data_IF_426688638727
#
_entry.id   IF_426688638727
#
_cell.length_a   1.000
_cell.length_b   1.000
_cell.length_c   1.000
_cell.angle_alpha   90.00
_cell.angle_beta   90.00
_cell.angle_gamma   90.00
#
_symmetry.space_group_name_H-M   'P 1'
#
loop_
_entity.id
_entity.type
_entity.pdbx_description
1 polymer ?
#
# COMPACT_ATOMS: atom_id res chain seq x y z
N UNK A 1 -119.64 27.02 -45.49
CA UNK A 1 -118.76 28.35 -45.56
C UNK A 1 -117.57 26.91 -45.28
N UNK A 2 -116.89 26.63 -45.86
CA UNK A 2 -116.02 25.73 -46.26
C UNK A 2 -114.74 25.81 -45.98
N UNK A 3 -113.90 25.00 -45.64
CA UNK A 3 -111.91 25.01 -45.67
C UNK A 3 -111.86 23.77 -45.89
N UNK A 4 -111.24 23.34 -46.64
CA UNK A 4 -110.64 22.09 -47.37
C UNK A 4 -109.35 21.99 -46.29
N UNK A 5 -109.39 20.17 -46.28
CA UNK A 5 -107.77 19.74 -45.54
C UNK A 5 -107.07 19.40 -46.51
N UNK A 6 -106.10 20.20 -46.92
CA UNK A 6 -104.51 19.32 -48.02
C UNK A 6 -104.15 18.07 -47.01
N UNK A 7 -104.30 16.82 -47.45
CA UNK A 7 -103.64 15.52 -47.78
C UNK A 7 -101.90 16.22 -47.73
N UNK A 8 -100.83 15.91 -47.16
CA UNK A 8 -99.08 15.39 -47.33
C UNK A 8 -98.89 13.97 -47.08
N UNK A 9 -98.97 13.57 -47.80
CA UNK A 9 -98.24 12.12 -48.15
C UNK A 9 -96.39 11.77 -47.13
N UNK A 10 -96.53 11.31 -46.46
CA UNK A 10 -95.48 10.50 -45.99
C UNK A 10 -94.47 9.99 -46.95
N UNK A 11 -93.29 10.04 -47.38
CA UNK A 11 -92.44 8.85 -47.93
C UNK A 11 -91.93 8.71 -46.64
N UNK A 12 -91.42 7.15 -47.31
CA UNK A 12 -90.49 6.36 -46.72
C UNK A 12 -89.06 6.21 -46.28
N UNK A 13 -88.70 6.40 -44.91
CA UNK A 13 -87.37 6.64 -44.62
C UNK A 13 -86.98 5.11 -44.93
N UNK A 14 -85.43 5.37 -45.88
CA UNK A 14 -84.73 4.11 -45.88
C UNK A 14 -83.97 3.85 -44.60
N UNK A 15 -84.13 2.51 -44.15
CA UNK A 15 -82.98 2.21 -42.85
C UNK A 15 -81.94 1.74 -43.71
N UNK A 16 -81.01 2.81 -42.86
CA UNK A 16 -79.64 2.56 -43.12
C UNK A 16 -78.97 1.54 -42.23
N UNK A 17 -78.48 0.15 -43.39
CA UNK A 17 -78.05 -1.11 -42.37
C UNK A 17 -76.58 -0.87 -42.00
N UNK A 18 -76.86 -0.59 -40.65
CA UNK A 18 -75.78 0.30 -39.71
C UNK A 18 -74.59 -1.35 -38.99
N UNK A 19 -75.05 -2.59 -39.57
CA UNK A 19 -74.72 -3.56 -39.02
C UNK A 19 -73.56 -3.88 -39.23
N UNK A 20 -72.99 -3.66 -40.63
CA UNK A 20 -71.99 -4.20 -41.46
C UNK A 20 -70.57 -3.25 -40.80
N UNK A 21 -70.91 -1.82 -40.25
CA UNK A 21 -69.81 -1.01 -40.15
C UNK A 21 -69.48 -0.81 -38.50
N UNK A 22 -70.62 -2.03 -37.69
CA UNK A 22 -70.13 -2.10 -36.37
C UNK A 22 -69.16 -3.00 -36.39
N UNK A 23 -69.43 -4.56 -37.39
CA UNK A 23 -68.37 -5.37 -37.29
C UNK A 23 -66.78 -4.91 -38.02
N UNK A 24 -66.87 -4.00 -38.69
CA UNK A 24 -65.76 -3.58 -39.13
C UNK A 24 -64.71 -2.68 -38.11
N UNK A 25 -65.72 -1.43 -37.30
CA UNK A 25 -65.45 -1.35 -36.46
C UNK A 25 -64.76 -1.95 -35.31
N UNK A 26 -65.23 -3.38 -34.69
CA UNK A 26 -64.59 -3.70 -33.96
C UNK A 26 -63.54 -5.01 -34.65
N UNK A 27 -63.33 -5.11 -35.82
CA UNK A 27 -62.34 -6.29 -35.98
C UNK A 27 -61.10 -5.04 -35.96
N UNK A 28 -61.53 -4.10 -36.33
CA UNK A 28 -60.36 -3.02 -36.54
C UNK A 28 -59.62 -2.39 -34.85
N UNK A 29 -61.19 -2.05 -34.03
CA UNK A 29 -60.63 -2.46 -33.19
C UNK A 29 -59.93 -3.25 -31.91
N UNK A 30 -60.08 -4.45 -32.25
CA UNK A 30 -59.05 -5.58 -32.06
C UNK A 30 -57.77 -5.72 -32.37
N UNK A 31 -57.86 -5.25 -34.05
CA UNK A 31 -56.32 -5.32 -34.62
C UNK A 31 -55.79 -4.31 -34.32
N UNK A 32 -56.21 -2.74 -33.64
CA UNK A 32 -55.11 -2.27 -33.20
C UNK A 32 -55.11 -2.32 -31.50
N UNK A 33 -55.77 -3.28 -30.67
CA UNK A 33 -55.68 -3.48 -29.59
C UNK A 33 -54.26 -4.61 -29.41
N UNK A 34 -54.19 -5.53 -30.64
CA UNK A 34 -53.28 -6.51 -30.71
C UNK A 34 -52.04 -5.60 -31.38
N UNK A 35 -52.31 -4.94 -32.12
CA UNK A 35 -50.74 -3.87 -32.65
C UNK A 35 -50.63 -3.03 -31.29
N UNK A 36 -51.04 -2.72 -30.85
CA UNK A 36 -50.81 -1.41 -29.55
C UNK A 36 -50.48 -2.11 -28.56
N UNK A 37 -50.93 -3.86 -27.82
CA UNK A 37 -50.32 -4.51 -26.97
C UNK A 37 -48.98 -5.40 -27.39
N UNK A 38 -49.01 -5.68 -28.90
CA UNK A 38 -47.54 -6.20 -29.40
C UNK A 38 -46.33 -4.60 -29.58
N UNK A 39 -46.87 -3.68 -29.59
CA UNK A 39 -45.86 -2.57 -29.42
C UNK A 39 -45.68 -1.78 -27.87
N UNK A 40 -46.94 -2.16 -27.22
CA UNK A 40 -46.43 -2.05 -25.68
C UNK A 40 -45.54 -3.41 -25.08
N UNK A 41 -45.61 -4.55 -25.29
CA UNK A 41 -44.61 -5.28 -25.25
C UNK A 41 -43.52 -5.72 -25.40
N UNK A 42 -43.13 -5.27 -26.75
CA UNK A 42 -41.87 -4.71 -27.52
C UNK A 42 -41.13 -3.38 -26.77
N UNK A 43 -42.11 -1.90 -26.64
CA UNK A 43 -41.10 -1.10 -25.48
C UNK A 43 -40.94 -1.40 -23.99
N UNK A 44 -41.91 -2.93 -23.51
CA UNK A 44 -41.40 -3.15 -22.26
C UNK A 44 -40.59 -4.04 -22.34
N UNK A 45 -39.63 -4.24 -23.41
CA UNK A 45 -38.51 -5.19 -23.26
C UNK A 45 -37.04 -4.68 -23.11
N UNK A 46 -37.03 -3.70 -21.87
CA UNK A 46 -35.78 -2.83 -21.76
C UNK A 46 -34.46 -3.60 -22.43
N UNK A 47 -33.53 -3.22 -23.29
CA UNK A 47 -32.24 -3.97 -23.83
C UNK A 47 -31.71 -4.30 -21.99
N UNK A 48 -31.21 -5.60 -21.83
CA UNK A 48 -30.41 -5.95 -20.48
C UNK A 48 -29.39 -5.01 -20.49
N UNK A 49 -29.33 -4.63 -19.06
CA UNK A 49 -28.48 -3.40 -18.26
C UNK A 49 -27.23 -4.84 -18.29
N UNK A 50 -26.11 -4.33 -18.65
CA UNK A 50 -24.75 -5.29 -18.62
C UNK A 50 -23.15 -4.17 -18.20
N UNK A 51 -22.73 -5.17 -17.08
CA UNK A 51 -21.37 -4.42 -16.55
C UNK A 51 -20.07 -5.18 -17.39
N UNK A 52 -18.98 -4.98 -17.31
CA UNK A 52 -17.85 -5.60 -18.32
C UNK A 52 -17.46 -6.21 -17.18
N UNK A 53 -17.02 -7.20 -16.86
CA UNK A 53 -16.41 -8.22 -16.43
C UNK A 53 -14.54 -7.93 -16.36
N UNK A 54 -14.08 -6.70 -15.59
CA UNK A 54 -12.82 -6.35 -14.92
C UNK A 54 -11.95 -6.75 -14.64
N UNK A 55 -10.64 -7.04 -15.00
CA UNK A 55 -9.75 -6.92 -13.52
C UNK A 55 -9.86 -6.48 -12.40
N UNK A 56 -9.76 -7.08 -11.09
CA UNK A 56 -9.64 -6.54 -9.69
C UNK A 56 -8.62 -6.80 -9.28
N UNK A 57 -7.45 -6.80 -7.87
CA UNK A 57 -6.86 -7.08 -7.11
C UNK A 57 -7.80 -6.39 -5.87
N UNK A 58 -7.88 -7.01 -5.08
CA UNK A 58 -8.44 -6.98 -3.65
C UNK A 58 -8.28 -7.78 -2.48
N UNK A 59 -7.67 -6.83 -1.39
CA UNK A 59 -7.10 -7.83 -0.35
C UNK A 59 -8.48 -7.96 0.92
N UNK A 60 -8.12 -8.91 1.38
CA UNK A 60 -9.17 -9.44 2.39
C UNK A 60 -8.36 -8.82 3.85
N UNK A 61 -8.86 -8.22 4.11
CA UNK A 61 -8.13 -7.16 5.34
C UNK A 61 -8.60 -6.40 6.10
N UNK A 62 -8.27 -6.41 7.48
CA UNK A 62 -9.34 -5.52 8.32
C UNK A 62 -7.88 -4.76 9.17
N UNK A 63 -8.72 -3.63 9.74
CA UNK A 63 -8.07 -2.98 10.53
C UNK A 63 -7.85 -2.71 12.07
N UNK A 64 -6.42 -2.48 12.76
CA UNK A 64 -6.61 -2.30 13.68
C UNK A 64 -5.43 -1.12 14.14
N UNK A 65 -5.49 -0.99 15.45
CA UNK A 65 -3.98 -0.31 16.19
C UNK A 65 -3.26 -1.54 16.28
N UNK A 66 -1.82 -1.37 16.21
CA UNK A 66 -0.75 -2.15 16.30
C UNK A 66 0.14 -1.06 17.27
N UNK A 67 0.80 -2.39 18.15
CA UNK A 67 1.74 -1.40 19.18
C UNK A 67 3.25 -2.44 18.94
N UNK A 68 4.53 -2.00 18.81
CA UNK A 68 5.71 -2.93 18.53
C UNK A 68 6.31 -2.68 20.25
N UNK A 69 6.43 -4.23 20.28
CA UNK A 69 7.83 -4.65 21.12
C UNK A 69 8.80 -5.41 20.89
N UNK A 70 9.86 -4.60 20.99
CA UNK A 70 11.19 -4.64 20.72
C UNK A 70 12.26 -5.07 21.86
N UNK A 71 13.28 -5.45 22.00
CA UNK A 71 14.19 -5.76 22.92
C UNK A 71 14.98 -4.47 22.63
N UNK A 72 14.76 -3.02 23.33
CA UNK A 72 15.47 -1.49 23.41
C UNK A 72 16.48 -1.06 24.70
N UNK A 73 17.22 -0.79 24.14
CA UNK A 73 18.41 -0.50 25.21
C UNK A 73 18.73 0.69 25.07
N UNK A 74 18.24 1.80 26.02
CA UNK A 74 18.55 3.63 26.14
C UNK A 74 20.13 3.30 26.50
N UNK A 75 20.39 4.63 25.52
CA UNK A 75 21.99 5.04 25.56
C UNK A 75 21.87 6.10 26.73
N UNK A 76 22.65 5.98 27.25
CA UNK A 76 23.00 7.21 28.69
C UNK A 76 23.64 8.37 28.36
N UNK A 77 23.07 9.34 28.55
CA UNK A 77 24.12 10.82 28.22
C UNK A 77 24.56 11.19 29.03
N UNK A 78 25.60 11.33 29.30
CA UNK A 78 26.39 12.02 29.86
C UNK A 78 25.87 14.11 30.23
N UNK A 79 25.15 13.52 31.11
CA UNK A 79 24.35 15.44 31.51
C UNK A 79 24.88 16.69 31.71
N UNK A 80 24.19 17.11 30.41
CA UNK A 80 24.96 18.76 30.12
C UNK A 80 25.84 18.80 29.01
N UNK A 81 26.40 18.19 28.31
CA UNK A 81 27.44 18.06 27.34
C UNK A 81 26.34 18.51 25.87
N UNK A 82 27.17 18.84 25.38
CA UNK A 82 26.99 19.24 23.26
C UNK A 82 27.14 17.65 23.11
N UNK A 83 26.39 17.22 22.09
CA UNK A 83 26.28 15.87 21.30
C UNK A 83 26.36 16.08 19.86
N UNK A 84 27.29 15.49 19.63
CA UNK A 84 27.43 15.61 17.49
C UNK A 84 27.23 13.40 17.30
N UNK A 85 25.82 13.18 16.63
CA UNK A 85 25.72 11.71 16.39
C UNK A 85 26.74 11.31 15.10
N UNK A 86 27.12 10.65 15.24
CA UNK A 86 27.95 10.17 13.94
C UNK A 86 27.00 8.89 13.01
N UNK A 87 26.30 8.52 13.89
CA UNK A 87 24.92 7.26 12.81
C UNK A 87 23.79 8.45 13.32
N UNK A 88 22.89 7.35 12.29
CA UNK A 88 21.69 7.97 11.85
C UNK A 88 20.70 6.80 12.13
N UNK A 89 18.93 7.72 12.87
CA UNK A 89 17.93 6.97 12.79
C UNK A 89 17.87 5.72 11.83
N UNK A 90 17.80 4.39 12.25
CA UNK A 90 17.73 3.18 11.35
C UNK A 90 19.01 2.30 10.73
N UNK A 91 20.08 3.16 11.36
CA UNK A 91 21.76 2.76 10.70
C UNK A 91 21.56 1.58 12.09
N UNK A 92 22.37 0.33 10.59
CA UNK A 92 22.71 -1.17 11.70
C UNK A 92 24.14 -0.55 12.62
N UNK A 93 24.62 -0.66 13.34
CA UNK A 93 25.79 -0.88 14.19
C UNK A 93 26.30 -1.83 15.10
N UNK A 94 27.47 -2.09 15.12
CA UNK A 94 27.89 -3.08 15.70
C UNK A 94 28.60 -2.83 17.35
N UNK A 95 28.20 -4.15 17.89
CA UNK A 95 28.88 -3.81 19.46
C UNK A 95 30.12 -2.72 18.86
N UNK A 96 30.45 -1.64 20.13
CA UNK A 96 31.75 -1.13 20.49
C UNK A 96 31.39 -0.23 19.23
N UNK A 97 30.69 0.17 18.34
CA UNK A 97 30.91 0.76 17.16
C UNK A 97 30.41 2.31 17.53
N UNK A 98 31.22 3.43 17.20
CA UNK A 98 31.67 5.18 17.35
C UNK A 98 29.40 5.58 17.42
N UNK A 99 28.92 5.81 17.79
CA UNK A 99 27.65 6.05 17.96
C UNK A 99 27.48 7.93 18.04
N UNK A 100 28.12 8.59 19.24
CA UNK A 100 28.16 9.98 19.37
C UNK A 100 29.80 10.13 19.92
N UNK A 101 29.71 11.66 19.61
CA UNK A 101 30.68 12.42 20.53
C UNK A 101 30.15 13.45 21.03
N UNK A 102 30.52 12.96 22.42
CA UNK A 102 30.22 14.34 23.68
C UNK A 102 31.05 15.10 23.56
N UNK A 103 31.06 16.46 23.75
CA UNK A 103 31.80 17.67 24.15
C UNK A 103 31.93 17.64 25.54
N UNK A 104 32.69 18.54 26.20
CA UNK A 104 32.88 19.16 27.47
C UNK A 104 32.47 20.16 27.55
N UNK A 105 32.34 20.99 26.62
CA UNK A 105 31.59 22.42 26.42
C UNK A 105 31.32 22.93 25.10
N UNK A 106 30.72 24.30 24.59
CA UNK A 106 30.47 24.57 23.67
C UNK A 106 31.06 24.96 22.89
N UNK A 107 32.39 25.35 23.33
CA UNK A 107 33.86 26.10 22.56
C UNK A 107 34.23 24.71 21.90
N UNK A 108 33.87 23.85 22.63
CA UNK A 108 34.56 22.07 21.74
C UNK A 108 33.93 22.22 20.90
N UNK A 109 32.64 22.16 20.71
CA UNK A 109 31.54 21.74 19.94
C UNK A 109 31.78 22.62 18.68
N UNK A 110 31.98 24.14 18.87
CA UNK A 110 32.48 24.83 18.09
C UNK A 110 34.18 25.16 17.14
N UNK A 111 34.28 24.10 17.83
CA UNK A 111 36.08 24.37 17.43
C UNK A 111 35.65 22.79 16.39
N UNK A 112 35.39 21.57 16.96
CA UNK A 112 34.68 20.60 15.74
C UNK A 112 34.23 21.10 14.36
N UNK A 113 32.86 21.66 14.88
CA UNK A 113 32.35 22.52 13.63
C UNK A 113 32.98 23.35 12.65
N UNK A 114 34.22 23.55 12.87
CA UNK A 114 35.57 23.65 12.03
C UNK A 114 36.27 22.72 11.34
N UNK A 115 36.31 21.87 12.36
CA UNK A 115 36.83 20.43 11.85
C UNK A 115 36.37 20.35 10.31
N UNK A 116 35.21 19.53 10.83
CA UNK A 116 34.01 19.28 9.45
C UNK A 116 34.56 19.33 7.96
N UNK A 117 34.53 20.64 8.19
CA UNK A 117 34.72 21.53 6.45
C UNK A 117 36.65 21.66 5.85
N UNK A 118 36.83 21.48 7.05
CA UNK A 118 38.91 21.28 7.01
C UNK A 118 38.71 20.11 6.34
N UNK A 119 38.13 18.44 6.48
CA UNK A 119 38.44 17.48 6.58
C UNK A 119 37.75 17.05 5.35
N UNK A 120 36.52 17.48 5.06
CA UNK A 120 36.02 17.91 3.74
C UNK A 120 37.24 18.27 2.74
N UNK A 121 38.13 19.84 2.99
CA UNK A 121 38.23 19.93 1.59
C UNK A 121 39.82 19.25 1.47
N UNK A 122 40.81 18.72 2.63
CA UNK A 122 41.63 17.92 2.87
C UNK A 122 41.45 16.68 1.90
N UNK A 123 40.29 15.80 2.38
CA UNK A 123 39.72 14.64 1.17
C UNK A 123 39.98 15.44 0.07
N UNK A 124 39.13 16.18 -0.19
CA UNK A 124 39.13 16.57 -1.95
C UNK A 124 40.89 16.84 -2.37
N UNK A 125 41.24 17.19 -1.30
CA UNK A 125 43.03 17.99 -2.12
C UNK A 125 43.28 16.93 -2.45
N UNK A 126 43.63 15.92 -0.83
CA UNK A 126 44.13 14.47 -1.18
C UNK A 126 43.76 13.73 -2.78
N UNK A 127 42.29 13.28 -3.22
CA UNK A 127 41.72 12.71 -4.22
C UNK A 127 42.44 13.70 -5.24
N UNK A 128 42.52 14.81 -5.76
CA UNK A 128 42.97 15.89 -6.57
C UNK A 128 44.78 15.46 -6.52
N UNK A 129 45.54 15.05 -5.26
CA UNK A 129 46.71 15.01 -5.79
C UNK A 129 47.05 14.00 -6.02
N UNK A 130 46.36 13.06 -5.76
CA UNK A 130 46.03 11.09 -6.00
C UNK A 130 46.10 10.96 -7.61
N UNK A 131 45.09 12.08 -8.35
CA UNK A 131 44.93 11.73 -9.44
C UNK A 131 45.62 12.48 -10.65
N UNK A 132 46.85 13.41 -10.30
CA UNK A 132 47.53 14.25 -11.41
C UNK A 132 48.70 13.24 -11.89
N UNK A 133 48.46 11.98 -11.39
CA UNK A 133 49.27 11.19 -12.52
C UNK A 133 49.47 10.81 -13.58
N UNK A 134 48.40 10.97 -13.98
CA UNK A 134 47.53 10.36 -15.39
C UNK A 134 46.59 11.43 -16.11
N UNK A 135 47.78 12.33 -17.00
CA UNK A 135 47.15 13.54 -17.85
C UNK A 135 46.55 12.93 -19.06
N UNK A 136 46.68 11.24 -18.98
CA UNK A 136 45.60 11.06 -20.25
C UNK A 136 43.92 10.72 -20.24
N UNK A 137 43.38 11.07 -19.02
CA UNK A 137 41.90 10.60 -18.94
C UNK A 137 41.10 11.77 -18.75
N UNK A 138 41.52 13.07 -18.55
CA UNK A 138 40.22 14.38 -19.08
C UNK A 138 39.15 13.66 -19.58
N UNK A 139 38.61 12.96 -20.89
CA UNK A 139 38.06 12.68 -21.54
C UNK A 139 37.35 11.65 -21.15
N UNK A 140 38.26 10.72 -20.15
CA UNK A 140 37.09 9.28 -19.55
C UNK A 140 36.69 10.06 -18.38
N UNK A 141 36.92 11.05 -17.96
CA UNK A 141 36.21 11.68 -16.69
C UNK A 141 35.11 12.46 -17.13
N UNK A 142 35.60 12.99 -17.99
CA UNK A 142 34.24 13.90 -18.98
C UNK A 142 33.03 13.06 -18.88
N UNK A 143 33.14 11.85 -19.32
CA UNK A 143 32.18 10.88 -19.53
C UNK A 143 31.62 9.78 -18.08
N UNK A 144 32.30 9.92 -17.52
CA UNK A 144 32.16 9.09 -15.67
C UNK A 144 31.41 10.33 -14.99
N UNK A 145 31.90 12.02 -14.78
CA UNK A 145 31.10 12.79 -14.63
C UNK A 145 29.17 13.11 -15.24
N UNK A 146 29.38 12.80 -16.37
CA UNK A 146 27.81 12.77 -17.54
C UNK A 146 26.89 11.41 -16.52
N UNK A 147 27.37 10.21 -16.26
CA UNK A 147 26.72 9.09 -16.40
C UNK A 147 26.83 9.28 -14.75
N UNK A 148 27.23 9.50 -14.06
CA UNK A 148 26.86 10.07 -12.97
C UNK A 148 25.94 11.00 -12.39
N UNK A 149 25.91 12.15 -13.12
CA UNK A 149 24.84 13.30 -12.87
C UNK A 149 23.82 12.32 -13.79
N UNK A 150 23.39 11.41 -14.73
CA UNK A 150 22.45 11.03 -15.09
C UNK A 150 21.76 10.14 -13.48
N UNK A 151 22.93 9.38 -13.14
CA UNK A 151 22.71 7.90 -11.99
C UNK A 151 22.06 9.21 -10.92
N UNK A 152 22.55 9.98 -10.39
CA UNK A 152 21.85 11.10 -9.54
C UNK A 152 20.52 11.52 -9.26
N UNK A 153 20.34 11.92 -11.08
CA UNK A 153 18.81 12.40 -11.33
C UNK A 153 17.37 11.57 -10.69
N UNK A 154 18.21 9.59 -11.56
CA UNK A 154 17.26 8.80 -11.24
C UNK A 154 17.35 8.71 -9.76
N UNK A 155 17.83 8.67 -9.32
CA UNK A 155 18.01 8.30 -7.92
C UNK A 155 16.93 9.18 -7.10
N UNK A 156 17.16 10.73 -7.49
CA UNK A 156 16.06 12.13 -7.05
C UNK A 156 15.06 11.86 -7.10
N UNK A 157 14.86 11.42 -8.31
CA UNK A 157 13.48 10.48 -8.59
C UNK A 157 12.90 9.63 -7.89
N UNK A 158 13.36 8.53 -7.24
CA UNK A 158 13.35 7.14 -6.70
C UNK A 158 13.09 7.67 -5.32
N UNK A 159 13.44 9.30 -4.67
CA UNK A 159 13.97 9.34 -3.49
C UNK A 159 14.61 8.72 -2.27
N UNK A 160 15.25 8.32 -2.93
CA UNK A 160 16.19 7.81 -1.78
C UNK A 160 17.53 8.63 -1.35
N UNK A 161 17.70 9.24 -0.01
CA UNK A 161 17.98 10.33 0.66
C UNK A 161 19.62 10.04 0.63
N UNK A 162 19.86 8.54 0.95
CA UNK A 162 20.85 8.01 1.37
C UNK A 162 21.74 8.04 0.03
N UNK A 163 21.42 7.41 -0.94
CA UNK A 163 21.57 7.20 -2.47
C UNK A 163 22.35 8.73 -2.77
N UNK A 164 21.40 9.44 -2.86
CA UNK A 164 21.44 10.99 -3.69
C UNK A 164 22.55 11.78 -2.55
N UNK A 165 22.72 11.44 -1.60
CA UNK A 165 23.81 12.24 -0.80
C UNK A 165 25.36 11.59 -1.39
N UNK A 166 25.39 10.68 -1.34
CA UNK A 166 26.86 9.01 -1.90
C UNK A 166 26.64 9.83 -3.68
N UNK A 167 25.58 9.63 -4.26
CA UNK A 167 26.28 10.51 -5.82
C UNK A 167 26.65 11.62 -5.72
N UNK A 168 26.05 12.54 -5.18
CA UNK A 168 26.79 14.09 -4.78
C UNK A 168 27.56 14.39 -4.17
N UNK A 169 28.24 13.53 -3.63
CA UNK A 169 29.87 13.34 -2.97
C UNK A 169 30.84 12.71 -4.27
N UNK A 170 30.14 11.80 -4.76
CA UNK A 170 30.79 10.76 -5.79
C UNK A 170 31.31 12.63 -7.07
N UNK A 171 30.22 12.75 -7.29
CA UNK A 171 30.15 13.83 -8.84
C UNK A 171 31.10 14.94 -7.88
N UNK A 172 31.00 15.49 -6.65
CA UNK A 172 31.87 16.73 -6.01
C UNK A 172 33.47 16.05 -6.43
N UNK A 173 33.58 14.94 -6.06
CA UNK A 173 34.83 14.41 -6.19
C UNK A 173 35.74 14.25 -7.25
N UNK A 174 34.78 13.76 -8.39
CA UNK A 174 35.09 14.04 -9.70
C UNK A 174 34.86 14.95 -10.75
N UNK A 175 34.11 16.15 -9.84
CA UNK A 175 34.68 17.71 -10.53
C UNK A 175 35.90 17.88 -10.19
N UNK A 176 36.21 17.75 -8.73
CA UNK A 176 37.56 18.47 -8.32
C UNK A 176 38.95 17.78 -9.35
N UNK A 177 38.88 16.64 -9.35
CA UNK A 177 39.73 15.47 -10.20
C UNK A 177 39.86 16.30 -11.76
N UNK A 178 38.24 16.55 -11.86
CA UNK A 178 38.52 17.49 -13.86
C UNK A 178 39.50 19.08 -13.76
N UNK A 179 38.92 19.05 -12.23
CA UNK A 179 39.28 20.93 -11.67
C UNK A 179 41.02 20.85 -11.84
N UNK A 180 41.30 19.95 -10.93
CA UNK A 180 43.16 19.72 -10.54
C UNK A 180 44.03 18.99 -11.41
N UNK A 181 43.68 18.43 -12.95
CA UNK A 181 44.07 18.15 -14.27
C UNK A 181 44.77 19.62 -14.76
N UNK A 182 44.32 20.55 -14.66
CA UNK A 182 44.68 21.94 -14.59
C UNK A 182 45.22 22.97 -13.69
N UNK A 183 45.50 22.41 -12.92
CA UNK A 183 45.82 23.71 -11.47
C UNK A 183 47.13 22.86 -11.14
N UNK A 184 48.44 23.92 -10.70
CA UNK A 184 49.96 23.97 -10.55
C UNK A 184 49.92 22.66 -9.11
N UNK A 185 50.31 21.59 -9.27
CA UNK A 185 51.00 20.59 -7.88
C UNK A 185 51.02 21.33 -6.85
N UNK A 186 52.02 21.77 -7.17
CA UNK A 186 52.57 22.90 -6.06
C UNK A 186 51.76 23.40 -4.97
N UNK A 187 50.64 24.10 -5.99
CA UNK A 187 49.63 25.04 -5.08
C UNK A 187 49.03 24.19 -3.99
N UNK A 188 48.16 23.43 -4.78
CA UNK A 188 47.58 21.76 -4.40
C UNK A 188 48.02 21.31 -3.33
N UNK A 189 49.43 21.18 -3.20
CA UNK A 189 50.15 20.33 -2.13
C UNK A 189 50.45 21.88 -0.86
N UNK A 190 50.36 22.79 -1.40
CA UNK A 190 51.02 24.43 -0.26
C UNK A 190 49.72 24.41 0.40
N UNK A 191 48.34 24.12 -0.55
CA UNK A 191 47.04 24.16 0.39
C UNK A 191 46.47 23.38 1.25
N UNK A 192 46.91 22.27 0.79
CA UNK A 192 46.31 20.81 1.56
C UNK A 192 47.31 21.17 2.93
N UNK A 193 48.97 21.24 2.72
CA UNK A 193 49.68 21.04 4.03
C UNK A 193 49.26 21.91 4.84
N UNK A 194 49.04 23.21 4.78
CA UNK A 194 48.55 23.94 5.42
C UNK A 194 46.99 24.05 5.76
N UNK A 195 46.26 23.45 5.54
CA UNK A 195 45.07 23.06 5.92
C UNK A 195 45.55 21.44 7.08
N UNK A 196 45.98 20.35 6.25
CA UNK A 196 46.48 19.74 7.64
C UNK A 196 47.10 20.12 8.62
N UNK A 197 48.00 21.47 8.78
CA UNK A 197 48.75 21.90 9.84
C UNK A 197 47.41 22.74 10.87
N UNK A 198 46.52 23.11 9.76
CA UNK A 198 45.33 23.48 11.16
C UNK A 198 44.36 22.52 11.49
N UNK A 199 44.46 21.55 10.80
CA UNK A 199 42.98 20.60 11.41
C UNK A 199 44.24 20.03 13.17
N UNK A 200 45.31 19.42 12.77
CA UNK A 200 45.83 19.39 13.95
C UNK A 200 45.87 20.20 14.86
N UNK A 201 46.25 21.74 14.72
CA UNK A 201 46.13 22.45 15.63
C UNK A 201 44.65 22.47 16.55
N UNK A 202 43.93 21.86 15.37
CA UNK A 202 42.44 22.24 16.43
C UNK A 202 42.23 20.61 16.69
N UNK A 203 42.57 19.43 16.37
CA UNK A 203 42.02 17.83 17.31
C UNK A 203 43.60 18.49 18.07
N UNK A 204 44.20 19.31 18.47
CA UNK A 204 45.03 19.38 19.59
C UNK A 204 44.05 20.39 20.79
N UNK A 205 43.36 20.83 20.46
CA UNK A 205 42.53 22.13 20.96
C UNK A 205 41.77 21.00 21.56
N UNK A 206 41.15 19.75 21.19
CA UNK A 206 40.04 19.19 21.40
C UNK A 206 40.59 17.75 22.08
N UNK A 207 41.65 17.62 22.07
CA UNK A 207 41.88 16.44 23.03
C UNK A 207 41.83 16.87 24.63
N UNK A 208 41.26 15.74 25.23
CA UNK A 208 40.79 15.72 26.57
C UNK A 208 39.36 16.63 26.84
N UNK A 209 39.19 17.04 25.41
CA UNK A 209 37.71 17.75 25.87
C UNK A 209 36.94 17.02 25.45
N UNK A 210 36.71 15.69 24.44
CA UNK A 210 35.32 14.88 23.78
C UNK A 210 35.88 13.77 24.27
N UNK A 211 34.58 13.03 24.57
CA UNK A 211 34.34 11.78 25.00
C UNK A 211 33.89 10.96 23.67
N UNK A 212 33.98 9.63 23.22
CA UNK A 212 33.85 8.94 22.19
C UNK A 212 32.65 7.92 22.94
N UNK A 213 31.26 8.15 22.35
CA UNK A 213 30.32 7.17 23.00
C UNK A 213 30.33 6.23 21.96
N UNK A 214 30.33 4.94 22.52
CA UNK A 214 29.89 3.43 21.70
C UNK A 214 29.05 2.41 22.07
N UNK A 215 28.83 1.87 21.32
CA UNK A 215 27.62 1.35 21.32
C UNK A 215 27.87 -0.10 22.31
N UNK A 216 26.93 -0.13 23.36
CA UNK A 216 26.55 -1.41 24.18
C UNK A 216 26.56 -2.56 23.90
N UNK A 217 25.97 -2.65 22.64
CA UNK A 217 25.52 -3.95 22.06
C UNK A 217 25.20 -3.81 20.06
N UNK A 218 25.17 -4.65 19.40
CA UNK A 218 25.01 -4.66 18.51
C UNK A 218 23.12 -5.08 18.04
N UNK A 219 22.76 -3.94 17.09
CA UNK A 219 21.50 -3.39 16.87
C UNK A 219 21.26 -2.05 15.62
N UNK A 220 19.94 -1.61 15.89
CA UNK A 220 19.59 -0.34 14.96
C UNK A 220 19.12 0.95 16.03
N UNK A 221 20.19 1.88 15.33
CA UNK A 221 20.34 2.81 16.23
C UNK A 221 18.98 3.39 16.60
N UNK A 222 18.43 4.50 17.07
CA UNK A 222 17.13 5.57 17.67
C UNK A 222 17.44 6.63 17.97
N UNK A 223 17.54 8.15 17.65
CA UNK A 223 17.11 8.93 18.23
C UNK A 223 16.02 9.07 19.20
N UNK A 224 15.19 9.07 18.99
CA UNK A 224 13.75 9.04 19.74
C UNK A 224 13.74 7.43 20.82
N UNK A 225 14.25 8.13 22.06
CA UNK A 225 13.51 7.41 23.28
C UNK A 225 11.83 7.85 23.74
N UNK A 226 11.16 7.07 23.83
CA UNK A 226 9.94 7.04 23.94
C UNK A 226 9.29 7.11 25.42
N UNK A 227 10.13 6.28 26.03
CA UNK A 227 9.50 5.63 27.67
C UNK A 227 9.12 4.48 27.62
N UNK A 228 8.98 3.44 26.46
CA UNK A 228 8.38 2.50 26.60
C UNK A 228 9.42 0.56 26.40
N UNK A 229 10.91 1.41 26.49
CA UNK A 229 11.61 0.77 26.06
C UNK A 229 11.71 -0.24 27.32
N UNK A 230 11.11 -0.13 28.40
CA UNK A 230 11.11 -1.29 29.48
C UNK A 230 10.04 -1.95 30.10
N UNK A 231 8.78 -1.28 29.18
CA UNK A 231 7.27 -1.51 29.25
C UNK A 231 7.08 -2.71 28.30
N UNK A 232 7.59 -2.03 26.86
CA UNK A 232 7.03 -3.10 25.89
C UNK A 232 7.66 -4.17 25.16
N UNK A 233 8.23 -4.80 25.94
CA UNK A 233 9.45 -6.14 25.67
C UNK A 233 8.68 -7.52 25.18
N UNK A 234 9.91 -7.83 24.28
CA UNK A 234 9.25 -9.26 23.54
C UNK A 234 8.96 -10.19 24.83
N UNK A 235 9.75 -10.11 25.89
CA UNK A 235 9.16 -11.20 26.84
C UNK A 235 7.96 -11.06 27.39
N UNK A 236 7.27 -9.98 27.28
CA UNK A 236 6.35 -9.14 28.30
C UNK A 236 4.94 -10.03 27.61
N UNK A 237 5.00 -10.13 25.85
CA UNK A 237 4.38 -10.98 25.02
C UNK A 237 3.92 -12.43 25.65
N UNK A 238 4.95 -12.99 26.21
CA UNK A 238 5.02 -14.44 26.25
C UNK A 238 3.29 -14.34 27.61
N UNK A 239 2.52 -15.31 26.92
CA UNK A 239 1.05 -15.61 27.53
C UNK A 239 0.40 -14.12 27.75
N UNK A 240 0.17 -13.16 27.39
CA UNK A 240 -0.30 -11.80 27.69
C UNK A 240 -1.72 -11.99 27.15
N UNK A 241 -2.16 -11.62 27.92
CA UNK A 241 -3.83 -11.27 27.67
C UNK A 241 -4.35 -10.30 27.34
N UNK A 242 -5.58 -10.31 26.57
CA UNK A 242 -6.55 -8.96 25.64
C UNK A 242 -6.00 -7.88 27.22
N UNK A 243 -6.43 -8.12 28.35
CA UNK A 243 -6.82 -7.19 29.51
C UNK A 243 -5.68 -6.59 30.25
N UNK A 244 -4.24 -7.60 29.62
CA UNK A 244 -2.61 -7.07 30.54
C UNK A 244 -2.41 -6.11 29.43
N UNK A 245 -2.79 -6.57 28.19
CA UNK A 245 -2.22 -5.47 26.74
C UNK A 245 -3.27 -3.82 27.08
N UNK A 246 -3.67 -4.09 27.33
CA UNK A 246 -4.68 -2.66 27.76
C UNK A 246 -4.19 -1.94 28.27
N UNK A 247 -4.08 -2.53 29.69
CA UNK A 247 -3.08 -2.00 31.07
C UNK A 247 -1.97 -1.68 30.91
N UNK A 248 -0.94 -2.79 29.93
CA UNK A 248 0.76 -2.01 29.59
C UNK A 248 0.90 -1.00 28.66
N UNK A 249 -0.31 -1.16 27.71
CA UNK A 249 -0.48 0.08 26.65
C UNK A 249 -0.85 1.99 26.97
N UNK A 250 -1.95 1.12 28.54
CA UNK A 250 -1.95 2.73 29.04
C UNK A 250 -0.82 2.94 30.42
N UNK A 251 -0.08 2.42 30.44
CA UNK A 251 0.91 3.12 31.12
C UNK A 251 1.52 4.06 30.61
N UNK A 252 1.85 4.89 31.59
CA UNK A 252 2.67 6.58 31.02
C UNK A 252 3.67 5.79 31.01
N UNK A 253 4.77 6.52 29.74
CA UNK A 253 5.89 6.52 29.57
C UNK A 253 7.01 6.90 30.33
N UNK A 254 8.05 5.50 30.93
CA UNK A 254 8.99 6.26 32.15
C UNK A 254 9.86 7.40 31.66
N UNK A 255 9.82 8.32 32.83
CA UNK A 255 10.58 8.98 32.72
C UNK A 255 12.38 9.05 32.84
N UNK A 256 12.58 7.99 32.99
CA UNK A 256 13.99 7.66 33.56
C UNK A 256 14.98 7.55 32.39
N UNK A 257 14.48 7.86 31.01
CA UNK A 257 15.09 7.40 30.04
C UNK A 257 15.20 9.21 29.23
N UNK A 258 14.61 10.00 29.74
CA UNK A 258 14.41 11.15 29.53
C UNK A 258 15.58 12.23 28.86
N UNK A 259 16.83 11.90 29.69
CA UNK A 259 17.91 12.27 28.75
C UNK A 259 18.49 11.44 28.40
N UNK A 260 18.38 10.09 27.72
CA UNK A 260 19.22 9.51 26.96
C UNK A 260 19.55 9.65 25.25
N UNK A 261 20.49 9.67 25.08
CA UNK A 261 20.84 10.40 23.49
C UNK A 261 20.51 9.54 22.21
N UNK A 262 19.93 8.43 22.59
CA UNK A 262 19.06 7.34 21.93
C UNK A 262 18.65 6.02 22.67
N UNK A 263 18.44 5.24 21.70
CA UNK A 263 18.31 3.57 21.72
C UNK A 263 19.28 2.56 20.95
N UNK A 264 19.21 1.31 21.34
CA UNK A 264 19.86 0.76 20.07
C UNK A 264 18.44 -0.58 20.50
N UNK A 265 17.70 -0.85 19.29
CA UNK A 265 16.85 -2.20 19.02
C UNK A 265 17.98 -3.50 18.68
N UNK A 266 17.63 -3.85 19.59
CA UNK A 266 18.45 -5.34 19.65
C UNK A 266 18.19 -6.65 18.74
N UNK A 267 18.59 -7.71 18.48
CA UNK A 267 17.94 -8.45 17.49
C UNK A 267 17.80 -8.04 16.34
N UNK A 268 16.84 -9.34 15.61
CA UNK A 268 16.55 -9.39 14.20
C UNK A 268 14.78 -9.18 14.15
N UNK A 269 14.58 -9.71 15.44
CA UNK A 269 12.76 -9.67 14.95
C UNK A 269 12.38 -8.30 16.01
N UNK A 270 11.35 -7.90 15.32
CA UNK A 270 10.12 -7.04 16.13
C UNK A 270 9.05 -7.49 16.14
N UNK A 271 7.96 -7.25 17.44
CA UNK A 271 6.91 -7.99 17.38
C UNK A 271 5.82 -6.95 17.14
N UNK A 272 4.73 -7.16 16.75
CA UNK A 272 3.60 -6.12 16.76
C UNK A 272 2.31 -7.07 17.03
N UNK A 273 1.67 -6.42 18.47
CA UNK A 273 1.04 -7.02 18.82
C UNK A 273 -0.82 -5.86 18.82
N UNK A 274 -1.54 -6.45 18.05
CA UNK A 274 -2.76 -6.04 17.67
C UNK A 274 -4.34 -6.18 18.87
N UNK A 275 -4.66 -5.59 19.26
CA UNK A 275 -5.91 -6.13 19.56
C UNK A 275 -7.06 -6.15 17.87
N UNK A 276 -7.64 -7.51 18.41
CA UNK A 276 -7.79 -7.90 17.20
C UNK A 276 -9.92 -8.74 17.47
N UNK A 277 -10.61 -8.05 16.71
CA UNK A 277 -12.06 -8.68 16.98
C UNK A 277 -12.11 -10.49 17.17
N UNK A 278 -12.59 -11.23 17.68
CA UNK A 278 -12.84 -12.54 17.96
C UNK A 278 -12.68 -13.40 16.61
N UNK A 279 -13.95 -13.05 15.89
CA UNK A 279 -14.25 -13.70 14.66
C UNK A 279 -13.02 -13.36 13.67
N UNK A 280 -12.37 -12.40 13.67
CA UNK A 280 -11.09 -12.02 12.44
C UNK A 280 -9.89 -13.27 13.67
N UNK A 281 -9.83 -13.22 14.24
CA UNK A 281 -8.95 -14.50 15.00
C UNK A 281 -8.68 -16.04 14.61
N UNK A 282 -10.19 -16.07 14.28
CA UNK A 282 -10.56 -17.50 13.88
C UNK A 282 -10.49 -17.98 12.89
N UNK A 283 -10.00 -16.99 11.85
CA UNK A 283 -9.77 -17.20 10.48
C UNK A 283 -7.91 -17.06 10.10
N UNK A 284 -7.15 -17.26 11.32
CA UNK A 284 -6.16 -16.93 11.31
C UNK A 284 -4.76 -18.40 12.28
N UNK A 285 -4.17 -18.61 11.58
CA UNK A 285 -3.47 -19.74 12.17
C UNK A 285 -1.87 -19.73 12.62
N UNK A 286 -1.39 -19.54 13.97
CA UNK A 286 0.09 -19.41 14.67
C UNK A 286 1.39 -20.06 13.75
N UNK A 287 1.95 -19.13 12.80
CA UNK A 287 2.46 -19.45 11.86
C UNK A 287 2.43 -19.24 10.29
N UNK A 288 1.01 -18.60 10.21
CA UNK A 288 1.01 -17.91 8.90
C UNK A 288 1.58 -16.78 8.51
N UNK A 289 1.99 -16.64 7.24
CA UNK A 289 2.55 -15.38 6.75
C UNK A 289 1.30 -14.26 6.66
N UNK A 290 1.23 -13.23 6.73
CA UNK A 290 0.36 -12.09 6.56
C UNK A 290 1.48 -11.05 6.37
N UNK A 291 0.28 -9.84 5.75
CA UNK A 291 1.02 -8.49 5.35
C UNK A 291 0.75 -7.24 5.97
N UNK A 292 1.40 -6.74 6.90
CA UNK A 292 0.86 -5.50 7.56
C UNK A 292 1.37 -4.05 6.70
N UNK A 293 0.06 -3.54 6.42
CA UNK A 293 0.60 -2.18 5.77
C UNK A 293 0.19 -1.17 7.01
N UNK A 294 1.07 -0.09 6.94
CA UNK A 294 1.18 0.67 8.24
C UNK A 294 0.76 1.93 7.01
N UNK A 295 -0.54 2.22 7.00
CA UNK A 295 -1.19 3.25 6.59
C UNK A 295 -0.37 4.72 6.70
N UNK A 296 0.44 4.83 7.98
CA UNK A 296 0.50 6.58 7.98
C UNK A 296 1.85 6.65 7.37
N UNK A 297 2.46 5.31 7.73
CA UNK A 297 3.99 5.22 6.76
C UNK A 297 4.12 5.00 5.21
N UNK A 298 2.76 4.50 5.19
CA UNK A 298 2.49 4.02 3.35
C UNK A 298 3.80 3.17 2.85
N UNK A 299 3.92 2.39 3.95
CA UNK A 299 4.70 0.88 3.90
C UNK A 299 4.17 -0.06 4.43
N UNK A 300 4.85 -1.06 3.70
CA UNK A 300 4.18 -2.84 3.63
C UNK A 300 5.09 -3.48 4.42
N UNK A 301 5.10 -4.26 5.46
CA UNK A 301 5.51 -5.47 5.77
C UNK A 301 5.53 -6.76 5.98
N UNK A 302 5.90 -7.77 5.77
CA UNK A 302 5.86 -9.50 5.92
C UNK A 302 5.68 -9.69 7.13
N UNK A 303 5.02 -10.51 7.96
CA UNK A 303 5.14 -10.71 9.10
C UNK A 303 4.55 -12.46 9.71
N UNK A 304 4.51 -12.95 10.34
CA UNK A 304 4.36 -13.84 10.34
C UNK A 304 3.69 -14.06 11.83
N UNK A 305 2.40 -14.80 12.08
CA UNK A 305 1.23 -14.89 12.80
C UNK A 305 2.27 -15.49 13.85
N UNK A 306 3.05 -14.65 15.18
CA UNK A 306 3.41 -15.52 16.23
C UNK A 306 2.88 -16.43 17.51
N UNK A 307 1.90 -15.11 17.66
CA UNK A 307 0.47 -16.24 18.71
C UNK A 307 -1.15 -15.32 18.85
N UNK A 308 -1.95 -16.27 19.03
CA UNK A 308 -3.21 -15.70 18.96
C UNK A 308 -3.50 -16.02 20.42
N UNK A 309 -3.95 -15.01 21.07
CA UNK A 309 -4.35 -15.48 22.69
C UNK A 309 -5.58 -14.63 22.82
N UNK A 310 -6.75 -15.55 22.87
CA UNK A 310 -8.34 -15.65 23.13
C UNK A 310 -8.61 -16.07 24.09
N UNK A 311 -9.55 -15.54 25.09
CA UNK A 311 -9.92 -16.06 26.53
C UNK A 311 -11.10 -16.10 26.51
N UNK A 312 -11.61 -17.40 26.54
CA UNK A 312 -13.18 -17.54 26.71
C UNK A 312 -14.38 -16.64 25.86
N UNK A 313 -15.40 -16.46 26.16
CA UNK A 313 -16.05 -15.96 25.27
C UNK A 313 -15.77 -14.58 24.86
N UNK A 314 -14.75 -13.63 24.93
CA UNK A 314 -14.22 -12.41 24.63
C UNK A 314 -14.45 -12.13 23.74
N UNK A 315 -15.24 -11.06 22.81
CA UNK A 315 -15.27 -10.56 21.74
C UNK A 315 -14.52 -10.08 20.65
N UNK A 316 -12.77 -9.81 21.53
CA UNK A 316 -11.34 -9.69 20.97
C UNK A 316 -10.86 -10.89 21.35
N UNK A 317 -9.56 -10.87 20.74
CA UNK A 317 -8.27 -11.40 20.90
C UNK A 317 -6.82 -10.68 20.88
N UNK A 318 -6.20 -11.00 21.20
CA UNK A 318 -4.53 -10.49 21.22
C UNK A 318 -3.97 -11.20 20.04
N UNK A 319 -3.50 -10.24 19.15
CA UNK A 319 -2.64 -11.03 18.03
C UNK A 319 -1.23 -10.37 18.22
N UNK A 320 -0.73 -11.07 18.11
CA UNK A 320 1.08 -10.84 18.13
C UNK A 320 1.50 -11.45 16.37
N UNK A 321 2.33 -10.61 16.08
CA UNK A 321 2.80 -10.95 14.91
C UNK A 321 4.23 -10.51 14.98
N UNK A 322 5.46 -11.08 14.68
CA UNK A 322 6.67 -11.11 14.37
C UNK A 322 6.85 -11.07 13.05
N UNK A 323 7.92 -9.65 12.92
CA UNK A 323 8.76 -9.61 11.81
C UNK A 323 9.56 -9.57 11.93
N UNK A 324 10.74 -9.63 10.21
CA UNK A 324 12.32 -9.34 10.67
C UNK A 324 13.08 -8.38 9.95
N UNK A 325 12.29 -7.75 9.17
CA UNK A 325 12.77 -6.71 8.14
C UNK A 325 12.62 -5.47 8.88
N UNK A 326 13.46 -4.41 9.10
CA UNK A 326 13.74 -3.29 9.71
C UNK A 326 13.90 -2.23 8.22
N UNK A 327 13.05 -0.94 8.28
CA UNK A 327 13.41 0.21 8.01
C UNK A 327 13.73 1.30 8.91
N UNK A 328 14.15 1.81 8.63
CA UNK A 328 14.83 3.45 9.37
C UNK A 328 13.76 4.38 10.02
N UNK A 329 12.39 4.18 9.54
CA UNK A 329 10.98 4.60 9.58
C UNK A 329 10.67 3.83 10.63
N UNK A 330 10.70 2.43 10.90
CA UNK A 330 9.86 1.43 11.85
C UNK A 330 10.93 1.65 13.08
N UNK A 331 12.07 2.24 13.24
CA UNK A 331 12.48 1.75 14.57
C UNK A 331 12.16 3.16 16.07
N UNK A 332 11.74 4.45 15.22
CA UNK A 332 11.35 5.02 15.97
C UNK A 332 9.50 5.13 16.16
N UNK A 333 8.73 3.95 15.17
CA UNK A 333 7.20 3.62 15.90
C UNK A 333 7.00 2.62 16.93
N UNK A 334 6.04 3.28 17.19
CA UNK A 334 5.51 2.51 18.90
C UNK A 334 3.87 2.24 18.33
N UNK A 335 3.15 3.05 18.51
CA UNK A 335 1.45 3.12 18.16
C UNK A 335 1.22 3.24 16.59
N UNK A 336 0.79 2.24 15.70
CA UNK A 336 0.48 2.61 14.86
C UNK A 336 -0.96 1.90 14.02
N UNK A 337 -1.86 3.09 13.32
CA UNK A 337 -2.87 1.95 12.95
C UNK A 337 -2.06 1.30 11.41
N UNK A 338 -2.82 0.03 11.43
CA UNK A 338 -2.16 -0.87 10.47
C UNK A 338 -3.63 -1.66 9.84
N UNK A 339 -3.77 -1.78 8.67
CA UNK A 339 -3.97 -2.74 7.75
C UNK A 339 -3.54 -4.05 7.71
N UNK A 340 -3.95 -5.09 7.88
CA UNK A 340 -3.95 -6.67 8.52
C UNK A 340 -4.43 -7.37 7.35
N UNK A 341 -3.20 -7.69 6.50
CA UNK A 341 -3.91 -8.15 4.99
C UNK A 341 -3.71 -10.18 5.50
N UNK A 342 -4.98 -10.41 5.38
CA UNK A 342 -4.62 -11.62 5.01
C UNK A 342 -4.51 -12.81 3.88
N UNK A 343 -5.14 -12.19 2.71
CA UNK A 343 -4.74 -12.91 1.40
C UNK A 343 -5.15 -11.84 0.43
N UNK A 344 -4.68 -11.76 -0.52
CA UNK A 344 -4.80 -10.88 -1.78
C UNK A 344 -5.38 -11.74 -3.13
N UNK A 345 -6.32 -11.72 -3.11
CA UNK A 345 -7.24 -11.75 -4.16
C UNK A 345 -7.11 -11.28 -5.99
N UNK A 346 -7.39 -11.76 -6.48
CA UNK A 346 -6.97 -10.73 -8.20
C UNK A 346 -7.87 -11.69 -9.33
N UNK A 347 -8.64 -11.28 -9.52
CA UNK A 347 -9.49 -12.10 -10.61
C UNK A 347 -10.32 -11.18 -11.28
N UNK A 348 -12.06 -11.46 -12.12
CA UNK A 348 -12.92 -10.88 -12.28
C UNK A 348 -14.00 -9.93 -11.59
N UNK A 349 -14.27 -8.85 -11.27
CA UNK A 349 -15.52 -8.03 -10.63
C UNK A 349 -16.43 -8.61 -11.27
N UNK A 350 -17.62 -9.21 -10.35
CA UNK A 350 -18.97 -9.78 -10.62
C UNK A 350 -19.79 -9.42 -9.68
N UNK A 351 -20.94 -8.41 -10.66
CA UNK A 351 -21.69 -7.83 -9.19
C UNK A 351 -22.54 -9.03 -8.52
N UNK A 352 -23.01 -8.78 -6.91
CA UNK A 352 -23.73 -10.38 -6.75
C UNK A 352 -25.03 -10.19 -7.25
N UNK A 353 -25.79 -9.25 -7.66
CA UNK A 353 -27.01 -9.23 -8.58
C UNK A 353 -27.05 -9.59 -10.05
N UNK A 354 -25.88 -10.25 -10.47
CA UNK A 354 -25.55 -11.02 -11.60
C UNK A 354 -25.94 -12.07 -11.57
N UNK A 355 -25.05 -13.03 -10.34
CA UNK A 355 -24.89 -14.58 -10.21
C UNK A 355 -26.07 -15.18 -10.43
N UNK A 356 -26.36 -15.93 -11.08
CA UNK A 356 -27.25 -17.00 -11.13
C UNK A 356 -26.83 -18.52 -11.26
N UNK A 357 -27.68 -19.45 -10.44
CA UNK A 357 -27.31 -20.95 -10.32
C UNK A 357 -28.52 -21.88 -11.17
N UNK A 358 -27.08 -22.37 -11.76
CA UNK A 358 -27.93 -23.37 -13.11
C UNK A 358 -28.10 -24.98 -12.28
N UNK A 359 -29.11 -25.32 -12.86
CA UNK A 359 -28.74 -26.91 -12.36
C UNK A 359 -28.53 -27.43 -13.80
N UNK A 360 -27.02 -28.38 -13.69
CA UNK A 360 -26.64 -29.14 -14.50
C UNK A 360 -26.64 -30.63 -13.90
N UNK A 361 -27.25 -31.78 -14.53
CA UNK A 361 -27.50 -33.11 -14.57
C UNK A 361 -26.44 -33.37 -15.07
N UNK A 362 -25.76 -34.54 -14.41
CA UNK A 362 -24.38 -35.46 -14.96
C UNK A 362 -24.95 -36.35 -15.84
N UNK A 363 -24.07 -37.43 -16.52
CA UNK A 363 -24.29 -38.52 -16.68
C UNK A 363 -24.74 -39.90 -16.31
N UNK A 364 -24.46 -39.21 -14.91
CA UNK A 364 -25.03 -40.25 -13.87
C UNK A 364 -26.30 -40.04 -13.15
N UNK A 365 -26.59 -38.92 -13.47
CA UNK A 365 -28.22 -38.32 -13.65
C UNK A 365 -28.08 -37.44 -11.85
N UNK A 366 -26.83 -37.45 -11.54
CA UNK A 366 -26.44 -36.36 -10.23
C UNK A 366 -26.71 -35.12 -10.67
N UNK A 367 -27.96 -34.03 -10.16
CA UNK A 367 -28.19 -32.69 -10.14
C UNK A 367 -26.87 -31.96 -9.61
N UNK A 368 -26.21 -31.25 -10.27
CA UNK A 368 -25.37 -29.93 -9.54
C UNK A 368 -25.77 -28.81 -10.30
N UNK A 369 -25.76 -27.61 -9.13
CA UNK A 369 -25.75 -26.78 -9.03
C UNK A 369 -24.58 -25.77 -9.39
N UNK A 370 -24.17 -25.03 -10.24
CA UNK A 370 -23.59 -24.24 -10.91
C UNK A 370 -23.73 -22.84 -10.58
N UNK A 371 -22.65 -22.15 -10.29
CA UNK A 371 -22.77 -21.00 -10.10
C UNK A 371 -22.33 -20.62 -11.38
N UNK A 372 -23.32 -19.07 -11.57
CA UNK A 372 -22.32 -18.85 -12.77
C UNK A 372 -22.92 -17.19 -13.12
N UNK A 373 -23.12 -16.62 -14.62
CA UNK A 373 -23.38 -15.57 -14.85
C UNK A 373 -23.79 -15.01 -16.27
N UNK A 374 -25.26 -14.59 -16.92
CA UNK A 374 -25.21 -14.57 -18.23
C UNK A 374 -24.65 -13.09 -18.77
N UNK A 375 -24.02 -13.46 -19.91
CA UNK A 375 -23.06 -12.57 -20.55
C UNK A 375 -23.98 -12.39 -21.90
N UNK A 376 -23.83 -11.18 -22.28
CA UNK A 376 -24.41 -10.81 -23.81
C UNK A 376 -23.06 -11.22 -24.99
N UNK A 377 -23.02 -11.42 -25.75
CA UNK A 377 -21.95 -11.60 -27.03
C UNK A 377 -22.75 -11.57 -27.79
N UNK A 378 -22.51 -10.04 -28.40
CA UNK A 378 -23.52 -9.89 -29.35
C UNK A 378 -24.86 -8.94 -28.79
N UNK A 379 -26.23 -10.19 -29.68
CA UNK A 379 -26.91 -10.35 -29.51
C UNK A 379 -27.79 -11.70 -28.60
N UNK A 380 -26.37 -12.32 -28.32
CA UNK A 380 -26.99 -13.48 -27.96
C UNK A 380 -26.46 -13.97 -26.29
N UNK A 381 -27.78 -14.20 -25.62
CA UNK A 381 -27.54 -14.37 -23.83
C UNK A 381 -26.75 -15.45 -23.67
N UNK A 382 -25.47 -15.93 -23.31
CA UNK A 382 -24.78 -17.14 -22.99
C UNK A 382 -24.37 -17.50 -21.85
N UNK A 383 -24.98 -18.43 -20.91
CA UNK A 383 -24.35 -18.87 -19.61
C UNK A 383 -22.62 -19.07 -19.37
N UNK A 384 -22.18 -18.35 -18.20
CA UNK A 384 -20.65 -18.30 -18.10
C UNK A 384 -20.42 -19.27 -16.84
N UNK A 385 -19.91 -20.05 -15.92
CA UNK A 385 -19.62 -20.55 -15.10
C UNK A 385 -18.47 -19.46 -14.84
N UNK A 386 -18.86 -19.53 -13.36
CA UNK A 386 -17.58 -18.59 -11.94
C UNK A 386 -17.19 -19.39 -11.08
N UNK A 387 -16.22 -19.69 -10.73
CA UNK A 387 -15.58 -19.90 -9.82
C UNK A 387 -15.13 -18.55 -8.58
N UNK A 388 -15.48 -18.65 -7.15
CA UNK A 388 -15.21 -17.48 -6.67
C UNK A 388 -13.92 -17.94 -5.88
N UNK A 389 -13.86 -16.70 -5.78
CA UNK A 389 -11.99 -16.43 -4.81
C UNK A 389 -12.42 -15.73 -3.89
N UNK A 390 -13.05 -14.97 -3.96
CA UNK A 390 -13.53 -13.76 -2.74
C UNK A 390 -14.96 -13.13 -2.73
N UNK A 391 -15.39 -12.57 -1.50
CA UNK A 391 -17.11 -12.52 -1.98
C UNK A 391 -16.43 -10.88 -1.09
N UNK A 392 -16.96 -9.98 -1.68
CA UNK A 392 -16.70 -8.14 -0.95
C UNK A 392 -18.33 -7.77 -0.82
N UNK A 393 -18.47 -7.23 -0.57
CA UNK A 393 -20.24 -6.47 0.23
C UNK A 393 -21.39 -6.53 -1.13
N UNK A 394 -20.89 -5.81 -2.56
CA UNK A 394 -21.74 -6.07 -3.35
C UNK A 394 -21.06 -6.37 -4.72
N UNK A 395 -19.99 -7.46 -4.95
CA UNK A 395 -19.80 -8.38 -5.42
C UNK A 395 -18.59 -9.68 -5.31
N UNK A 396 -18.54 -10.26 -6.19
CA UNK A 396 -17.20 -11.76 -6.27
C UNK A 396 -16.16 -11.10 -7.01
N UNK A 397 -15.33 -11.41 -6.88
CA UNK A 397 -13.92 -11.57 -7.70
C UNK A 397 -13.92 -13.11 -7.47
N UNK A 398 -14.00 -13.35 -9.15
CA UNK A 398 -13.94 -14.82 -9.41
C UNK A 398 -13.15 -15.32 -10.70
N UNK A 399 -12.26 -16.62 -10.49
CA UNK A 399 -11.17 -16.66 -11.33
C UNK A 399 -11.86 -16.61 -12.61
N UNK A 400 -10.14 -16.22 -14.04
CA UNK A 400 -10.59 -15.93 -15.04
C UNK A 400 -9.75 -17.63 -15.60
N UNK A 401 -10.05 -18.16 -16.38
CA UNK A 401 -10.06 -19.57 -17.36
C UNK A 401 -9.37 -18.60 -18.58
N UNK A 402 -7.88 -19.12 -19.20
CA UNK A 402 -7.69 -18.79 -19.84
C UNK A 402 -7.93 -19.83 -21.24
N UNK A 403 -7.79 -21.51 -20.42
CA UNK A 403 -8.32 -22.20 -21.29
C UNK A 403 -9.97 -22.60 -21.64
N UNK A 404 -10.51 -21.99 -20.96
CA UNK A 404 -12.32 -22.77 -20.66
C UNK A 404 -12.45 -21.80 -21.14
N UNK A 405 -13.62 -22.31 -22.29
CA UNK A 405 -14.50 -20.85 -22.52
C UNK A 405 -15.78 -21.10 -22.03
N UNK A 406 -16.14 -21.91 -20.81
CA UNK A 406 -17.46 -21.27 -20.62
C UNK A 406 -16.99 -21.04 -19.35
N UNK A 407 -15.97 -20.65 -19.08
CA UNK A 407 -15.64 -19.53 -18.04
C UNK A 407 -16.31 -18.58 -18.14
N UNK A 408 -16.05 -17.04 -17.28
CA UNK A 408 -15.84 -15.96 -17.70
C UNK A 408 -15.03 -14.91 -17.81
N UNK A 409 -14.73 -14.45 -19.08
CA UNK A 409 -13.43 -13.56 -19.29
C UNK A 409 -13.56 -12.40 -19.56
N UNK A 410 -12.04 -11.64 -19.35
CA UNK A 410 -12.13 -10.60 -19.23
C UNK A 410 -12.80 -9.65 -20.14
N UNK A 411 -13.70 -8.04 -19.87
CA UNK A 411 -14.26 -7.55 -20.91
C UNK A 411 -15.65 -8.58 -21.43
N UNK A 412 -15.77 -9.68 -21.19
CA UNK A 412 -17.66 -10.02 -21.17
C UNK A 412 -18.35 -8.90 -20.63
N UNK A 413 -19.15 -8.94 -21.11
CA UNK A 413 -20.79 -7.80 -20.79
C UNK A 413 -21.97 -8.97 -19.75
N UNK A 414 -21.39 -9.22 -18.76
CA UNK A 414 -22.31 -9.78 -17.55
C UNK A 414 -23.70 -8.56 -17.70
N UNK A 415 -25.02 -9.67 -17.69
CA UNK A 415 -25.86 -9.15 -17.70
C UNK A 415 -26.55 -8.80 -15.86
N UNK A 416 -26.82 -7.49 -15.30
CA UNK A 416 -26.87 -6.96 -14.04
C UNK A 416 -28.42 -7.49 -14.28
N UNK A 417 -29.01 -6.83 -14.82
CA UNK A 417 -30.59 -7.24 -14.96
C UNK A 417 -31.17 -6.95 -16.08
N UNK A 418 -31.87 -8.11 -16.27
CA UNK A 418 -33.15 -8.69 -17.25
C UNK A 418 -33.97 -9.51 -16.95
N UNK A 419 -35.15 -9.62 -18.07
CA UNK A 419 -36.42 -10.26 -17.69
C UNK A 419 -35.59 -11.65 -18.63
N UNK A 420 -36.11 -13.17 -17.71
CA UNK A 420 -36.01 -14.05 -19.11
C UNK A 420 -34.69 -14.37 -19.24
N UNK A 421 -33.91 -14.73 -18.84
CA UNK A 421 -32.25 -15.02 -18.96
C UNK A 421 -32.65 -16.54 -19.18
N UNK A 422 -31.99 -16.91 -20.18
CA UNK A 422 -32.00 -18.14 -20.55
C UNK A 422 -30.74 -18.73 -21.83
N UNK A 423 -30.47 -19.32 -21.69
CA UNK A 423 -29.41 -19.89 -22.23
C UNK A 423 -29.01 -19.97 -24.04
N UNK A 424 -28.54 -19.30 -24.95
CA UNK A 424 -28.83 -19.13 -26.12
C UNK A 424 -30.28 -18.26 -26.42
N UNK A 425 -30.64 -17.37 -25.64
CA UNK A 425 -31.75 -16.48 -26.38
C UNK A 425 -31.03 -15.46 -27.00
N UNK A 426 -31.50 -15.17 -28.05
CA UNK A 426 -31.50 -14.27 -28.69
C UNK A 426 -32.38 -12.53 -28.01
N UNK A 427 -31.28 -11.66 -27.56
CA UNK A 427 -32.15 -10.14 -27.02
C UNK A 427 -32.61 -9.68 -28.58
N UNK A 428 -33.24 -8.78 -28.30
CA UNK A 428 -33.80 -7.82 -29.33
C UNK A 428 -33.03 -6.77 -29.05
N UNK A 429 -31.99 -6.12 -29.71
CA UNK A 429 -31.34 -4.80 -29.02
C UNK A 429 -32.29 -3.50 -29.82
#
# INVERSE_FOLDING_TARGET
MGQQTKSTKSKPRKRRNDGGNRVVFIIAAVLMVIYLGGRLSNAFSAAPETTPALHVTVNDSFTSDGWFFRDEEPIDNATGSSVKHIVYSGERVQQDAPLAIIYSDQESMDLSRQLDPLEERISLLDTALQSTSDSSNIAKLDQVITLTIEQLAEQVKEGSGSSVASAASSLRTLSLRREAGNVDTNEVSAEHDALVSEQSSLEHQLTGRTTELTASSSGYFSEVVDGYESILTPSSLDEMTVEQFDKTVAQQPSAENSNSLGKIVKGFNWYLAAKIPAEQAERLQVGQELTVNFTQASMESKVTVHSINHQGDSDTALLVMEGTEFSSEMVSMREQPIEIIIATYTGLKVPKSAVRVQEQTDSDGKITQIPGVFILSGSIQKFKMINELFEADDYYVVEQSATNSDMLVERDQVIVQGKNQQNNMVVKT
#
